data_IF_759544184580
#
_entry.id   IF_759544184580
#
_cell.length_a   1.000
_cell.length_b   1.000
_cell.length_c   1.000
_cell.angle_alpha   90.00
_cell.angle_beta   90.00
_cell.angle_gamma   90.00
#
_symmetry.space_group_name_H-M   'P 1'
#
loop_
_entity.id
_entity.type
_entity.pdbx_description
1 polymer ?
#
# COMPACT_ATOMS: atom_id res chain seq x y z
N UNK A 1 72.52 41.56 -16.24
CA UNK A 1 72.08 41.51 -14.70
C UNK A 1 70.70 40.88 -14.28
N UNK A 2 70.41 39.91 -13.75
CA UNK A 2 69.28 39.41 -12.87
C UNK A 2 67.59 38.91 -13.47
N UNK A 3 67.70 38.00 -14.20
CA UNK A 3 66.70 37.09 -12.95
C UNK A 3 64.90 37.62 -12.89
N UNK A 4 64.05 36.72 -13.37
CA UNK A 4 63.14 35.44 -13.18
C UNK A 4 62.22 35.05 -14.10
N UNK A 5 61.52 34.23 -14.55
CA UNK A 5 60.41 33.30 -14.97
C UNK A 5 59.10 33.54 -14.10
N UNK A 6 58.28 33.42 -15.53
CA UNK A 6 57.22 32.03 -15.17
C UNK A 6 55.68 32.97 -16.63
N UNK A 7 55.64 31.96 -17.36
CA UNK A 7 54.81 30.95 -17.34
C UNK A 7 53.03 31.13 -17.11
N UNK A 8 52.45 31.09 -18.57
CA UNK A 8 51.06 30.42 -18.78
C UNK A 8 49.63 30.70 -18.16
N UNK A 9 48.57 31.15 -19.42
CA UNK A 9 47.57 30.38 -18.88
C UNK A 9 46.38 30.66 -20.21
N UNK A 10 45.86 29.23 -20.57
CA UNK A 10 44.72 29.29 -21.64
C UNK A 10 43.57 30.10 -21.09
N UNK A 11 42.72 30.42 -21.71
CA UNK A 11 41.25 30.42 -21.55
C UNK A 11 40.58 29.16 -21.72
N UNK A 12 39.71 29.33 -20.54
CA UNK A 12 38.44 27.96 -20.54
C UNK A 12 36.99 28.19 -21.59
N UNK A 13 36.46 27.51 -21.77
CA UNK A 13 34.98 27.43 -22.01
C UNK A 13 34.52 25.82 -22.08
N UNK A 14 33.69 26.44 -21.04
CA UNK A 14 33.11 24.92 -20.20
C UNK A 14 31.18 25.94 -20.37
N UNK A 15 31.02 25.28 -21.57
CA UNK A 15 29.01 25.56 -21.05
C UNK A 15 28.71 24.37 -20.93
N UNK A 16 28.18 24.03 -19.59
CA UNK A 16 27.41 23.38 -18.87
C UNK A 16 25.61 23.24 -19.05
N UNK A 17 25.83 22.57 -20.20
CA UNK A 17 24.37 21.77 -20.10
C UNK A 17 23.70 20.94 -19.66
N UNK A 18 22.76 21.87 -18.63
CA UNK A 18 22.10 20.82 -17.57
C UNK A 18 20.91 20.42 -18.25
N UNK A 19 21.04 19.01 -19.03
CA UNK A 19 19.97 18.11 -18.95
C UNK A 19 19.24 17.81 -18.43
N UNK A 20 18.12 18.19 -18.16
CA UNK A 20 16.78 18.37 -16.89
C UNK A 20 16.51 16.63 -17.27
N UNK A 21 16.91 15.33 -16.25
CA UNK A 21 16.89 14.46 -16.16
C UNK A 21 15.55 13.69 -15.74
N UNK A 22 14.74 13.01 -16.36
CA UNK A 22 13.44 12.88 -16.15
C UNK A 22 13.09 12.69 -14.63
N UNK A 23 12.80 13.24 -14.12
CA UNK A 23 12.72 12.68 -12.46
C UNK A 23 11.49 11.92 -12.18
N UNK A 24 11.11 11.11 -12.41
CA UNK A 24 10.39 10.24 -12.28
C UNK A 24 10.19 9.33 -13.66
N UNK A 25 10.59 7.70 -12.67
CA UNK A 25 10.37 6.59 -13.82
C UNK A 25 9.25 5.46 -13.90
N UNK A 26 8.44 5.24 -14.38
CA UNK A 26 7.12 4.87 -14.03
C UNK A 26 7.01 3.61 -14.87
N UNK A 27 6.80 1.74 -14.26
CA UNK A 27 6.56 0.99 -15.15
C UNK A 27 4.93 0.42 -15.29
N UNK A 28 4.60 -0.33 -16.54
CA UNK A 28 3.44 -1.16 -15.96
C UNK A 28 3.80 -2.21 -17.10
N UNK A 29 2.78 -3.45 -16.26
CA UNK A 29 3.14 -4.93 -16.93
C UNK A 29 1.59 -5.29 -16.33
N UNK A 30 1.24 -6.35 -17.99
CA UNK A 30 -0.14 -6.40 -17.95
C UNK A 30 -0.03 -8.35 -18.51
N UNK A 31 -0.47 -9.18 -18.39
CA UNK A 31 -0.59 -10.06 -18.63
C UNK A 31 -1.66 -11.08 -18.45
N UNK A 32 -1.86 -12.20 -19.33
CA UNK A 32 -3.22 -13.18 -19.30
C UNK A 32 -2.73 -14.05 -19.98
N UNK A 33 -2.93 -15.39 -19.02
CA UNK A 33 -2.38 -16.51 -19.53
C UNK A 33 -3.67 -17.43 -19.28
N UNK A 34 -3.88 -18.60 -19.95
CA UNK A 34 -4.81 -19.83 -19.20
C UNK A 34 -3.54 -21.13 -18.23
N UNK A 35 -4.04 -21.46 -17.59
CA UNK A 35 -3.25 -22.00 -16.70
C UNK A 35 -3.96 -23.20 -16.89
N UNK A 36 -2.73 -24.35 -15.94
CA UNK A 36 -3.01 -25.76 -15.77
C UNK A 36 -4.68 -26.61 -15.28
N UNK A 37 -5.04 -25.47 -14.15
CA UNK A 37 -6.50 -25.80 -13.49
C UNK A 37 -7.85 -25.99 -14.66
N UNK A 38 -6.90 -25.56 -15.78
CA UNK A 38 -8.32 -25.08 -17.21
C UNK A 38 -8.85 -23.80 -16.86
N UNK A 39 -8.40 -22.90 -16.37
CA UNK A 39 -9.21 -21.40 -16.48
C UNK A 39 -8.27 -20.42 -16.78
N UNK A 40 -7.66 -19.23 -16.26
CA UNK A 40 -7.25 -17.97 -16.80
C UNK A 40 -6.41 -17.54 -15.35
N UNK A 41 -5.22 -17.33 -15.73
CA UNK A 41 -4.43 -16.34 -14.95
C UNK A 41 -4.32 -15.12 -15.78
N UNK A 42 -4.66 -13.75 -14.90
CA UNK A 42 -4.00 -12.30 -15.37
C UNK A 42 -3.56 -11.41 -14.40
N UNK A 43 -2.34 -10.98 -14.31
CA UNK A 43 -1.76 -10.11 -13.74
C UNK A 43 -1.95 -8.78 -14.33
N UNK A 44 -1.21 -7.73 -13.52
CA UNK A 44 -1.15 -6.48 -13.38
C UNK A 44 -0.20 -5.85 -12.55
N UNK A 45 0.87 -5.44 -12.85
CA UNK A 45 1.99 -4.33 -11.87
C UNK A 45 1.62 -2.68 -12.76
N UNK A 46 1.87 -2.35 -11.63
CA UNK A 46 2.21 -0.48 -11.60
C UNK A 46 3.04 -0.23 -10.59
N UNK A 47 4.68 0.46 -11.25
CA UNK A 47 4.93 0.99 -10.07
C UNK A 47 5.92 2.39 -10.80
N UNK A 48 6.54 3.38 -9.39
CA UNK A 48 7.21 4.19 -10.26
C UNK A 48 8.09 4.31 -9.24
N UNK A 49 9.01 5.55 -9.57
CA UNK A 49 9.99 6.60 -8.75
C UNK A 49 9.50 8.05 -9.09
N UNK A 50 9.10 8.83 -7.83
CA UNK A 50 9.18 9.68 -8.20
C UNK A 50 10.10 11.14 -6.86
N UNK A 51 9.61 12.57 -7.41
CA UNK A 51 10.67 13.24 -6.57
C UNK A 51 10.77 13.02 -5.19
N UNK A 52 11.91 13.60 -4.82
CA UNK A 52 12.49 13.50 -3.58
C UNK A 52 12.45 12.11 -3.04
N UNK A 53 12.60 10.70 -3.71
CA UNK A 53 12.92 9.26 -3.07
C UNK A 53 11.38 8.71 -3.21
N UNK A 54 10.52 9.95 -3.53
CA UNK A 54 9.25 9.05 -3.25
C UNK A 54 9.17 7.45 -4.71
N UNK A 55 8.33 6.40 -4.20
CA UNK A 55 8.33 4.87 -4.96
C UNK A 55 6.82 4.82 -4.13
N UNK A 56 6.44 4.03 -5.50
CA UNK A 56 4.75 2.98 -5.15
C UNK A 56 5.51 1.70 -6.01
N UNK A 57 4.76 0.77 -5.50
CA UNK A 57 4.38 -0.88 -6.49
C UNK A 57 3.66 -1.23 -5.74
N UNK A 58 2.42 -1.78 -6.91
CA UNK A 58 1.32 -1.90 -6.93
C UNK A 58 1.12 -3.22 -7.68
N UNK A 59 0.51 -4.13 -7.69
CA UNK A 59 0.43 -5.22 -8.44
C UNK A 59 -0.86 -6.25 -7.91
N UNK A 60 -2.20 -6.95 -8.80
CA UNK A 60 -2.75 -7.43 -8.55
C UNK A 60 -2.88 -8.85 -9.71
N UNK A 61 -2.89 -10.30 -8.92
CA UNK A 61 -3.33 -11.15 -9.64
C UNK A 61 -4.60 -11.56 -9.48
N UNK A 62 -5.41 -12.46 -10.40
CA UNK A 62 -6.47 -13.11 -10.67
C UNK A 62 -6.21 -14.39 -11.40
N UNK A 63 -6.59 -15.35 -10.54
CA UNK A 63 -6.85 -16.88 -10.91
C UNK A 63 -8.13 -17.77 -11.33
N UNK A 64 -8.27 -18.32 -12.34
CA UNK A 64 -9.52 -18.87 -12.27
C UNK A 64 -9.07 -20.26 -12.72
N UNK A 65 -10.44 -21.11 -11.85
CA UNK A 65 -9.95 -22.46 -12.63
C UNK A 65 -10.92 -22.93 -13.53
N UNK A 66 -11.49 -22.94 -14.31
CA UNK A 66 -12.67 -23.34 -15.39
C UNK A 66 -13.86 -23.90 -14.12
N UNK A 67 -13.84 -24.35 -13.65
CA UNK A 67 -15.02 -24.73 -12.38
C UNK A 67 -15.53 -23.28 -11.66
N UNK A 68 -15.64 -22.44 -11.52
CA UNK A 68 -15.98 -21.49 -11.70
C UNK A 68 -15.64 -20.68 -10.66
N UNK A 69 -14.43 -20.83 -9.59
CA UNK A 69 -13.75 -20.19 -8.45
C UNK A 69 -13.07 -19.44 -8.87
N UNK A 70 -12.54 -18.69 -8.11
CA UNK A 70 -11.93 -17.48 -8.66
C UNK A 70 -11.08 -16.43 -7.56
N UNK A 71 -10.13 -16.80 -7.50
CA UNK A 71 -9.14 -16.32 -6.34
C UNK A 71 -8.33 -15.06 -6.61
N UNK A 72 -8.37 -13.58 -6.48
CA UNK A 72 -7.36 -12.54 -6.93
C UNK A 72 -6.53 -12.12 -5.40
N UNK A 73 -5.57 -12.08 -5.83
CA UNK A 73 -4.62 -11.44 -4.40
C UNK A 73 -4.10 -9.82 -5.13
N UNK A 74 -4.23 -9.08 -4.05
CA UNK A 74 -3.54 -7.51 -4.40
C UNK A 74 -2.44 -7.27 -3.35
N UNK A 75 -1.62 -6.51 -3.75
CA UNK A 75 -0.88 -5.61 -2.98
C UNK A 75 -0.50 -4.40 -3.41
N UNK A 76 0.30 -3.68 -2.46
CA UNK A 76 1.40 -2.19 -2.95
C UNK A 76 2.12 -2.01 -1.67
N UNK A 77 3.09 -1.03 -1.83
CA UNK A 77 3.76 -0.43 -1.17
C UNK A 77 4.31 1.06 -1.53
N UNK A 78 4.22 1.75 -0.68
CA UNK A 78 5.05 2.75 -1.13
C UNK A 78 5.94 3.78 0.05
N UNK A 79 6.77 4.48 -0.50
CA UNK A 79 7.50 5.20 0.30
C UNK A 79 7.34 6.50 -0.12
N UNK A 80 7.26 7.82 0.62
CA UNK A 80 6.63 8.87 0.58
C UNK A 80 8.19 9.39 1.30
N UNK A 81 8.04 11.34 1.09
CA UNK A 81 8.45 12.11 1.90
C UNK A 81 8.81 11.84 3.30
N UNK A 82 10.19 12.31 3.68
CA UNK A 82 10.52 12.23 5.18
C UNK A 82 10.17 11.17 5.66
N UNK A 83 10.55 10.01 5.13
CA UNK A 83 10.43 8.26 5.49
C UNK A 83 9.26 7.59 5.90
N UNK A 84 8.46 8.43 5.44
CA UNK A 84 7.34 7.91 5.39
C UNK A 84 6.88 6.40 4.83
N UNK A 85 6.45 5.48 5.34
CA UNK A 85 6.19 4.30 4.31
C UNK A 85 4.70 3.62 4.40
N UNK A 86 4.33 2.65 3.58
CA UNK A 86 3.06 2.38 4.19
C UNK A 86 2.95 0.74 3.01
N UNK A 87 1.70 0.10 2.74
CA UNK A 87 1.28 -0.81 2.30
C UNK A 87 0.36 -1.54 2.88
N UNK A 88 -0.44 -2.54 1.58
CA UNK A 88 -1.16 -3.27 1.68
C UNK A 88 -1.48 -4.36 1.21
N UNK A 89 -2.23 -5.13 1.30
CA UNK A 89 -2.59 -6.75 0.82
C UNK A 89 -3.99 -7.01 0.97
N UNK A 90 -4.92 -8.07 0.12
CA UNK A 90 -5.94 -8.22 0.18
C UNK A 90 -6.08 -9.78 -0.63
N UNK A 91 -6.75 -10.44 -0.53
CA UNK A 91 -7.29 -11.75 -0.79
C UNK A 91 -8.85 -11.71 -1.23
N UNK A 92 -8.94 -11.86 -2.35
CA UNK A 92 -10.34 -12.55 -2.45
C UNK A 92 -10.73 -13.66 -2.85
N UNK A 93 -11.57 -14.73 -2.72
CA UNK A 93 -11.99 -15.99 -3.09
C UNK A 93 -13.37 -15.37 -3.19
N UNK A 94 -14.00 -15.96 -4.57
CA UNK A 94 -14.99 -16.56 -5.21
C UNK A 94 -15.36 -17.88 -5.32
N UNK A 95 -16.24 -18.19 -4.74
CA UNK A 95 -16.77 -20.32 -4.70
C UNK A 95 -17.38 -20.60 -6.19
N UNK A 96 -17.62 -21.77 -6.80
CA UNK A 96 -18.79 -22.05 -7.84
C UNK A 96 -20.02 -21.94 -7.37
N UNK A 97 -20.24 -21.95 -5.55
CA UNK A 97 -21.53 -22.38 -5.43
C UNK A 97 -21.90 -20.83 -5.05
N UNK A 98 -20.99 -19.92 -5.41
CA UNK A 98 -21.85 -18.27 -5.09
C UNK A 98 -20.91 -18.14 -3.74
N UNK A 99 -20.82 -18.38 -2.84
CA UNK A 99 -19.63 -18.04 -2.33
C UNK A 99 -18.62 -17.20 -2.19
N UNK A 100 -18.54 -16.10 -1.54
CA UNK A 100 -17.08 -15.48 -1.60
C UNK A 100 -16.56 -14.84 -0.18
N UNK A 101 -15.01 -14.94 -0.30
CA UNK A 101 -14.65 -14.11 1.11
C UNK A 101 -13.49 -13.10 0.46
N UNK A 102 -13.36 -12.02 1.95
CA UNK A 102 -12.39 -11.41 1.67
C UNK A 102 -11.43 -11.23 2.75
N UNK A 103 -10.45 -11.26 2.64
CA UNK A 103 -9.40 -10.70 3.96
C UNK A 103 -8.27 -9.54 3.35
N UNK A 104 -7.77 -8.75 4.01
CA UNK A 104 -6.80 -7.91 3.57
C UNK A 104 -6.74 -6.92 4.45
N UNK A 105 -5.28 -6.02 4.66
CA UNK A 105 -4.86 -5.27 5.51
C UNK A 105 -4.48 -3.95 4.85
N UNK A 106 -3.94 -3.27 5.69
CA UNK A 106 -2.35 -1.88 5.52
C UNK A 106 -2.45 -1.77 6.61
N UNK A 107 -0.80 -0.88 6.43
CA UNK A 107 -0.16 -0.64 7.25
C UNK A 107 0.68 0.57 6.96
N UNK A 108 0.83 1.50 7.53
CA UNK A 108 1.79 2.52 7.02
C UNK A 108 2.08 3.26 8.06
N UNK A 109 3.55 4.13 8.31
CA UNK A 109 4.54 4.60 9.37
C UNK A 109 4.93 5.73 8.49
N UNK A 110 5.14 7.27 9.45
CA UNK A 110 5.87 8.09 9.03
C UNK A 110 6.11 9.25 10.44
N UNK A 111 6.23 10.51 10.09
CA UNK A 111 6.52 11.39 11.32
C UNK A 111 4.83 11.70 12.45
N UNK A 112 4.19 11.37 11.71
CA UNK A 112 2.98 12.09 12.36
C UNK A 112 2.54 10.46 13.04
N UNK A 113 3.36 9.41 12.98
CA UNK A 113 3.23 7.83 13.99
C UNK A 113 2.81 7.17 12.70
N UNK A 114 1.73 5.53 13.06
CA UNK A 114 1.71 4.87 12.43
C UNK A 114 0.46 4.44 12.62
N UNK A 115 -0.28 3.72 11.31
CA UNK A 115 -1.58 3.18 11.28
C UNK A 115 -1.44 1.48 11.21
N UNK A 116 -2.61 0.96 10.99
CA UNK A 116 -2.48 -0.68 10.91
C UNK A 116 -4.12 -1.03 11.18
N UNK A 117 -4.58 -1.77 9.95
CA UNK A 117 -5.73 -2.13 9.73
C UNK A 117 -5.62 -3.42 8.35
N UNK A 118 -6.90 -4.41 9.30
CA UNK A 118 -6.92 -6.00 8.79
C UNK A 118 -8.50 -6.09 9.27
N UNK A 119 -8.95 -6.40 7.97
CA UNK A 119 -10.56 -7.27 8.53
C UNK A 119 -10.48 -7.98 7.36
N UNK A 120 -11.68 -8.88 7.53
CA UNK A 120 -12.08 -9.77 6.45
C UNK A 120 -13.95 -9.37 6.35
N UNK A 121 -14.28 -10.09 5.16
CA UNK A 121 -15.63 -9.87 4.86
C UNK A 121 -15.76 -10.95 4.15
N UNK A 122 -17.23 -11.90 3.95
CA UNK A 122 -17.54 -13.21 3.65
C UNK A 122 -19.27 -13.31 3.55
N UNK A 123 -19.05 -13.58 2.36
CA UNK A 123 -20.84 -13.86 2.09
C UNK A 123 -20.90 -15.28 1.58
N UNK A 124 -22.16 -16.12 2.67
CA UNK A 124 -22.83 -17.11 2.69
C UNK A 124 -23.55 -17.49 1.21
N UNK A 125 -23.37 -19.20 0.97
CA UNK A 125 -24.54 -19.75 0.04
C UNK A 125 -25.94 -19.01 -0.05
N UNK A 126 -26.51 -18.76 1.07
CA UNK A 126 -27.21 -17.72 1.39
C UNK A 126 -27.77 -16.56 1.14
N UNK A 127 -26.14 -16.00 1.19
CA UNK A 127 -26.60 -14.32 0.65
C UNK A 127 -26.41 -13.49 2.17
N UNK A 128 -26.47 -14.44 3.20
CA UNK A 128 -25.69 -13.69 4.34
C UNK A 128 -24.06 -13.76 4.24
N UNK A 129 -23.94 -11.98 4.79
CA UNK A 129 -23.05 -11.17 4.58
C UNK A 129 -22.47 -10.84 6.16
N UNK A 130 -21.60 -10.98 6.75
CA UNK A 130 -20.73 -10.52 7.36
C UNK A 130 -19.23 -9.65 7.46
N UNK A 131 -18.75 -9.28 8.11
CA UNK A 131 -17.46 -8.56 8.02
C UNK A 131 -16.98 -7.97 9.73
N UNK A 132 -16.02 -8.06 9.39
CA UNK A 132 -14.86 -7.70 10.81
C UNK A 132 -13.81 -6.74 10.04
N UNK A 133 -12.90 -5.72 10.77
CA UNK A 133 -12.28 -4.62 11.33
C UNK A 133 -11.92 -4.45 12.15
N UNK A 134 -10.62 -4.26 12.23
CA UNK A 134 -9.31 -3.65 13.15
C UNK A 134 -8.92 -2.73 12.91
N UNK A 135 -8.39 -1.80 13.42
CA UNK A 135 -7.94 -0.92 13.12
C UNK A 135 -7.09 -0.34 14.44
N UNK A 136 -5.57 -0.44 14.72
CA UNK A 136 -4.70 0.33 15.54
C UNK A 136 -4.29 1.24 15.06
N UNK A 137 -3.70 2.91 15.76
CA UNK A 137 -3.08 3.94 15.13
C UNK A 137 -2.02 4.58 16.47
N UNK A 138 -0.99 5.04 16.29
CA UNK A 138 -0.80 5.54 17.47
C UNK A 138 0.06 6.95 16.55
N UNK A 139 -0.37 8.16 17.27
CA UNK A 139 0.37 9.62 16.85
C UNK A 139 1.90 9.63 17.08
N UNK A 140 2.08 10.55 17.32
CA UNK A 140 3.69 11.16 16.86
C UNK A 140 3.41 11.94 18.07
N UNK A 141 2.78 12.14 18.92
CA UNK A 141 2.65 12.51 20.89
C UNK A 141 2.54 10.77 21.78
N UNK A 142 2.72 10.03 20.98
CA UNK A 142 2.10 8.48 21.79
C UNK A 142 0.75 8.06 22.02
N UNK A 143 -0.11 8.82 22.05
CA UNK A 143 -1.48 8.89 21.84
C UNK A 143 -1.83 7.46 21.26
N UNK A 144 -2.59 6.58 21.83
CA UNK A 144 -3.37 5.33 20.57
C UNK A 144 -4.56 4.91 20.55
N UNK A 145 -5.00 4.54 19.38
CA UNK A 145 -6.77 4.42 19.10
C UNK A 145 -6.38 3.05 18.60
N UNK A 146 -7.30 2.19 19.37
CA UNK A 146 -7.73 0.62 18.46
C UNK A 146 -9.30 0.87 18.61
N UNK A 147 -9.82 0.83 17.45
CA UNK A 147 -11.21 0.16 17.12
C UNK A 147 -11.08 -1.00 16.36
N UNK A 148 -12.24 -1.75 16.62
CA UNK A 148 -13.25 -2.79 16.32
C UNK A 148 -13.91 -2.58 15.49
N UNK A 149 -14.71 -3.45 14.43
CA UNK A 149 -16.04 -2.89 13.76
C UNK A 149 -16.81 -4.11 13.05
N UNK A 150 -17.60 -4.37 13.30
CA UNK A 150 -18.04 -5.70 12.86
C UNK A 150 -19.47 -5.43 12.03
N UNK A 151 -20.06 -6.25 11.36
CA UNK A 151 -21.08 -5.86 10.23
C UNK A 151 -21.93 -7.26 10.11
N UNK A 152 -23.07 -7.79 10.25
CA UNK A 152 -23.66 -8.81 9.96
C UNK A 152 -24.91 -8.27 9.13
N UNK A 153 -25.42 -9.23 8.23
CA UNK A 153 -26.94 -8.21 7.64
C UNK A 153 -27.73 -9.09 8.12
N UNK A 154 -28.80 -8.10 8.73
CA UNK A 154 -30.20 -8.14 9.24
C UNK A 154 -30.05 -7.58 10.68
N UNK A 155 -28.42 -7.50 11.42
CA UNK A 155 -28.61 -7.10 12.84
C UNK A 155 -27.40 -5.72 12.99
N UNK A 156 -26.83 -5.20 11.46
CA UNK A 156 -26.32 -3.73 11.05
C UNK A 156 -24.48 -4.06 11.45
N UNK A 157 -24.08 -2.56 11.81
CA UNK A 157 -22.93 -2.37 12.19
C UNK A 157 -22.67 -1.83 13.63
N UNK A 158 -21.55 -3.13 14.46
CA UNK A 158 -21.28 -2.39 15.96
C UNK A 158 -19.91 -2.05 15.52
N UNK A 159 -19.41 -0.95 16.70
CA UNK A 159 -18.25 -0.62 16.51
C UNK A 159 -17.84 -0.31 18.13
N UNK A 160 -16.85 -0.60 18.14
CA UNK A 160 -15.86 -0.24 19.59
C UNK A 160 -14.79 0.58 19.21
N UNK A 161 -14.14 0.96 19.96
CA UNK A 161 -12.85 1.96 20.06
C UNK A 161 -12.66 2.23 21.25
N UNK A 162 -10.99 2.28 21.77
CA UNK A 162 -10.75 3.28 22.79
C UNK A 162 -9.30 3.46 22.40
N UNK A 163 -8.92 4.81 23.05
CA UNK A 163 -7.96 5.50 23.24
C UNK A 163 -7.13 5.81 24.30
N UNK A 164 -5.77 5.84 24.61
CA UNK A 164 -4.93 6.15 25.45
C UNK A 164 -4.16 7.43 25.15
N UNK A 165 -3.69 8.30 25.92
CA UNK A 165 -2.51 8.56 25.77
C UNK A 165 -1.13 8.15 25.54
N UNK A 166 0.25 8.56 25.91
CA UNK A 166 1.16 7.87 25.43
C UNK A 166 2.06 7.19 27.06
N UNK A 167 0.89 7.35 28.09
CA UNK A 167 1.92 6.77 29.19
C UNK A 167 0.00 5.84 29.75
N UNK A 168 -0.31 5.71 29.07
CA UNK A 168 -1.56 4.33 28.95
C UNK A 168 -2.87 5.10 29.65
N UNK A 169 -3.30 5.61 29.79
CA UNK A 169 -4.56 6.28 30.26
C UNK A 169 -5.38 6.36 29.54
N UNK A 170 -6.39 6.13 29.90
CA UNK A 170 -7.55 6.03 29.00
C UNK A 170 -8.34 7.69 28.92
N UNK A 171 -7.80 8.02 27.46
CA UNK A 171 -8.77 9.05 26.90
C UNK A 171 -9.96 9.29 26.03
N UNK A 172 -10.31 10.38 26.26
CA UNK A 172 -11.58 10.46 25.28
C UNK A 172 -11.08 9.83 23.46
N UNK A 173 -11.76 9.24 22.98
CA UNK A 173 -11.30 9.06 21.36
C UNK A 173 -12.09 10.70 20.70
N UNK A 174 -11.29 11.61 20.61
CA UNK A 174 -11.66 12.66 19.60
C UNK A 174 -11.36 12.78 17.95
N UNK A 175 -12.39 12.87 17.33
CA UNK A 175 -12.79 12.81 15.93
C UNK A 175 -10.96 13.76 15.19
#
# INVERSE_FOLDING_TARGET
MQFNRKLALFPLLALCLSAALPASIQARERFVRPNADGGVTAGRLNGGIGPQGGAHLRGRRTQSDGQGNVTSSSGGVFRGANGAQGGQAAQVSRHADGSASRQGGFAASGERGSIQSQGSASRSVDGTVSGQRNTSATGASGNTYQGNTSYTKGEGVSHSASCTDAAGNSIPCTR
#
